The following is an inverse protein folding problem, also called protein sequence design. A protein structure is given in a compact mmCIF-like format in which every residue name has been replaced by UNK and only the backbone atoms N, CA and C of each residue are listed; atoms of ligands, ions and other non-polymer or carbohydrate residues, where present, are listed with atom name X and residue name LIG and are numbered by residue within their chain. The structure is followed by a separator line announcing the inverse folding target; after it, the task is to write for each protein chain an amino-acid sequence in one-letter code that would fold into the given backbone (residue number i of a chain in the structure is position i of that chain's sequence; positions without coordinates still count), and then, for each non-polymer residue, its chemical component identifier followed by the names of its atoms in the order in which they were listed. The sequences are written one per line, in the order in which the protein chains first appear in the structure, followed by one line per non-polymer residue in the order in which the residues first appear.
data_IF_243138819237
#
_entry.id   IF_243138819237
#
_cell.length_a   1.000
_cell.length_b   1.000
_cell.length_c   1.000
_cell.angle_alpha   90.00
_cell.angle_beta   90.00
_cell.angle_gamma   90.00
#
_symmetry.space_group_name_H-M   'P 1'
#
loop_
_entity.id
_entity.type
_entity.pdbx_description
1 polymer ?
#
# COMPACT_ATOMS: atom_id res chain seq x y z
N UNK A 1 -33.63 22.81 -12.01
CA UNK A 1 -35.00 23.06 -11.59
C UNK A 1 -35.73 21.91 -12.80
N UNK A 2 -36.51 20.98 -12.44
CA UNK A 2 -37.28 20.27 -13.30
C UNK A 2 -38.59 19.75 -12.44
N UNK A 3 -39.24 20.10 -12.44
CA UNK A 3 -40.65 20.12 -12.01
C UNK A 3 -41.49 19.08 -11.72
N UNK A 4 -41.13 17.43 -11.28
CA UNK A 4 -42.48 16.51 -11.24
C UNK A 4 -43.39 17.19 -10.57
N UNK A 5 -44.68 17.17 -11.11
CA UNK A 5 -46.06 17.09 -10.81
C UNK A 5 -46.01 15.48 -10.18
N UNK A 6 -46.61 15.35 -8.83
CA UNK A 6 -47.73 14.39 -8.31
C UNK A 6 -48.52 14.02 -9.05
N UNK A 7 -49.06 12.59 -9.23
CA UNK A 7 -50.08 12.26 -9.20
C UNK A 7 -50.68 12.31 -8.45
N UNK A 8 -52.15 13.00 -8.60
CA UNK A 8 -53.36 12.98 -7.33
C UNK A 8 -53.98 11.50 -7.19
N UNK A 9 -53.40 11.16 -6.34
CA UNK A 9 -53.95 9.61 -5.71
C UNK A 9 -55.43 9.82 -5.54
N UNK A 10 -56.33 9.22 -6.03
CA UNK A 10 -57.63 9.42 -6.32
C UNK A 10 -58.33 8.11 -4.77
N UNK A 11 -58.98 8.59 -4.07
CA UNK A 11 -59.25 8.21 -2.77
C UNK A 11 -60.44 7.23 -3.10
N UNK A 12 -60.73 6.46 -4.12
CA UNK A 12 -61.74 5.24 -4.22
C UNK A 12 -61.81 4.26 -3.26
N UNK A 13 -62.20 3.60 -2.57
CA UNK A 13 -61.90 2.27 -1.38
C UNK A 13 -62.98 1.51 -2.21
N UNK A 14 -62.52 0.67 -3.23
CA UNK A 14 -63.02 -0.53 -3.85
C UNK A 14 -63.30 -1.16 -2.85
N UNK A 15 -64.93 -1.03 -2.48
CA UNK A 15 -65.65 -1.96 -1.30
C UNK A 15 -65.94 -3.14 -2.10
N UNK A 16 -65.65 -4.52 -1.54
CA UNK A 16 -65.84 -5.94 -1.94
C UNK A 16 -67.64 -5.75 -2.05
N UNK A 17 -68.12 -5.00 -1.37
CA UNK A 17 -69.69 -5.25 -1.50
C UNK A 17 -70.47 -4.24 -2.38
N UNK A 18 -70.07 -3.83 -3.19
CA UNK A 18 -70.95 -2.79 -4.51
C UNK A 18 -70.54 -3.78 -5.63
N UNK A 19 -70.60 -5.28 -5.63
CA UNK A 19 -71.11 -6.15 -6.89
C UNK A 19 -72.10 -7.16 -6.26
N UNK A 20 -73.26 -6.77 -5.79
CA UNK A 20 -74.41 -6.98 -5.68
C UNK A 20 -75.41 -6.28 -6.83
N UNK A 21 -75.98 -6.75 -7.94
CA UNK A 21 -76.80 -6.39 -8.62
C UNK A 21 -78.10 -5.11 -7.83
N UNK A 22 -78.00 -4.30 -8.20
CA UNK A 22 -79.56 -2.99 -7.81
C UNK A 22 -80.56 -3.74 -9.11
N UNK A 23 -80.27 -4.35 -9.62
CA UNK A 23 -81.52 -5.18 -10.85
C UNK A 23 -82.51 -5.64 -10.07
N UNK A 24 -81.78 -6.31 -8.82
CA UNK A 24 -82.70 -7.92 -7.66
C UNK A 24 -83.55 -6.81 -6.92
N UNK A 25 -83.33 -5.43 -6.95
CA UNK A 25 -83.99 -4.70 -5.37
C UNK A 25 -85.07 -3.45 -6.10
N UNK A 26 -84.96 -3.55 -7.38
CA UNK A 26 -86.42 -2.54 -7.75
C UNK A 26 -87.31 -3.31 -8.23
N UNK A 27 -87.27 -5.16 -8.76
CA UNK A 27 -88.58 -5.52 -8.72
C UNK A 27 -89.45 -5.58 -7.98
N UNK A 28 -89.40 -5.25 -6.28
CA UNK A 28 -90.36 -5.90 -5.38
C UNK A 28 -91.34 -3.92 -4.83
N UNK A 29 -91.24 -2.79 -5.08
CA UNK A 29 -92.04 -1.97 -5.25
C UNK A 29 -92.21 -1.03 -5.84
N UNK A 30 -93.97 -1.29 -6.51
CA UNK A 30 -94.77 -0.10 -6.99
C UNK A 30 -95.84 -1.65 -7.29
N UNK A 31 -97.13 -1.28 -7.35
CA UNK A 31 -98.06 0.14 -6.61
C UNK A 31 -99.64 -0.29 -6.10
N UNK A 32 -100.08 0.49 -5.19
CA UNK A 32 -101.17 1.06 -5.32
C UNK A 32 -102.71 0.07 -5.33
N UNK A 33 -103.46 0.21 -4.07
CA UNK A 33 -104.91 0.20 -3.89
C UNK A 33 -105.84 0.42 -4.96
N UNK A 34 -106.39 -0.49 -4.60
CA UNK A 34 -108.15 -0.05 -4.12
C UNK A 34 -109.01 -1.20 -4.08
N UNK A 35 -110.38 -1.30 -3.34
CA UNK A 35 -111.06 -2.15 -3.29
C UNK A 35 -111.35 -3.74 -2.83
N UNK A 36 -111.72 -3.63 -1.72
CA UNK A 36 -112.63 -4.56 -1.84
C UNK A 36 -113.21 -6.15 -2.29
N UNK A 37 -113.06 -6.79 -0.80
CA UNK A 37 -113.85 -8.48 -0.63
C UNK A 37 -112.81 -9.40 0.03
N UNK A 38 -112.75 -9.90 1.10
CA UNK A 38 -112.19 -10.82 1.32
C UNK A 38 -113.16 -12.61 1.67
N UNK A 39 -112.75 -13.74 2.24
CA UNK A 39 -111.45 -14.16 1.84
C UNK A 39 -111.18 -15.44 1.54
N UNK A 40 -110.14 -16.18 0.82
CA UNK A 40 -109.64 -17.32 1.41
C UNK A 40 -107.79 -17.42 1.14
N UNK A 41 -107.44 -18.22 2.21
CA UNK A 41 -106.22 -17.97 2.41
C UNK A 41 -105.62 -19.54 1.71
N UNK A 42 -104.88 -19.02 0.84
CA UNK A 42 -104.35 -19.83 0.23
C UNK A 42 -102.30 -19.65 0.48
N UNK A 43 -101.98 -20.98 1.09
CA UNK A 43 -100.52 -21.12 1.45
C UNK A 43 -99.37 -20.88 0.08
N UNK A 44 -98.36 -19.55 0.51
CA UNK A 44 -97.57 -19.83 -0.58
C UNK A 44 -96.71 -20.48 -1.20
N UNK A 45 -96.62 -20.74 -2.04
CA UNK A 45 -95.56 -21.98 -2.44
C UNK A 45 -93.83 -21.09 -2.40
N UNK A 46 -92.92 -22.01 -2.00
CA UNK A 46 -91.48 -21.92 -1.66
C UNK A 46 -90.91 -21.50 -3.40
N UNK A 47 -89.97 -20.57 -3.23
CA UNK A 47 -89.24 -20.41 -4.58
C UNK A 47 -88.39 -21.72 -4.95
N UNK A 48 -87.81 -22.38 -5.78
CA UNK A 48 -87.11 -23.22 -6.40
C UNK A 48 -86.16 -22.53 -6.20
N UNK A 49 -84.69 -22.64 -5.82
CA UNK A 49 -83.40 -22.56 -5.50
C UNK A 49 -83.17 -23.68 -6.90
N UNK A 50 -82.43 -23.50 -8.56
CA UNK A 50 -81.53 -24.06 -8.75
C UNK A 50 -80.61 -25.07 -7.92
N UNK A 51 -80.76 -26.79 -8.28
CA UNK A 51 -79.80 -26.99 -7.60
C UNK A 51 -78.26 -27.43 -8.47
N UNK A 52 -77.50 -26.51 -7.90
CA UNK A 52 -76.33 -26.68 -9.12
C UNK A 52 -75.78 -27.94 -8.77
N UNK A 53 -75.21 -28.73 -10.26
CA UNK A 53 -74.68 -30.13 -10.42
C UNK A 53 -73.39 -30.49 -9.24
N UNK A 54 -73.36 -31.74 -8.88
CA UNK A 54 -71.91 -32.30 -8.12
C UNK A 54 -70.76 -31.51 -8.87
N UNK A 55 -70.48 -31.90 -10.27
CA UNK A 55 -69.59 -31.10 -11.21
C UNK A 55 -69.43 -29.62 -10.74
N UNK A 56 -70.61 -28.71 -10.79
CA UNK A 56 -70.27 -27.63 -10.53
C UNK A 56 -69.98 -26.87 -9.32
N UNK A 57 -70.38 -27.49 -8.19
CA UNK A 57 -69.96 -27.61 -6.59
C UNK A 57 -68.81 -28.02 -6.32
N UNK A 58 -68.18 -28.94 -7.34
CA UNK A 58 -66.73 -29.32 -6.99
C UNK A 58 -65.85 -28.10 -7.88
N UNK A 59 -66.33 -27.74 -9.00
CA UNK A 59 -65.50 -26.63 -9.65
C UNK A 59 -65.63 -25.31 -8.64
N UNK A 60 -66.55 -25.37 -7.73
CA UNK A 60 -66.63 -23.64 -7.40
C UNK A 60 -66.19 -24.37 -5.86
N UNK A 61 -65.72 -25.43 -5.83
CA UNK A 61 -64.74 -25.49 -4.68
C UNK A 61 -63.55 -25.80 -5.01
N UNK A 62 -63.29 -25.83 -6.03
CA UNK A 62 -61.60 -25.72 -6.54
C UNK A 62 -61.54 -24.19 -6.82
N UNK A 63 -62.48 -23.11 -7.10
CA UNK A 63 -62.40 -21.69 -7.40
C UNK A 63 -62.11 -20.74 -6.02
N UNK A 64 -62.66 -21.58 -5.07
CA UNK A 64 -63.04 -20.84 -3.68
C UNK A 64 -61.57 -21.35 -2.62
N UNK A 65 -61.04 -22.33 -3.32
CA UNK A 65 -59.45 -22.90 -2.79
C UNK A 65 -58.52 -21.90 -3.48
N UNK A 66 -58.68 -21.92 -4.83
CA UNK A 66 -57.80 -20.95 -5.78
C UNK A 66 -57.95 -19.14 -5.81
N UNK A 67 -58.98 -18.82 -5.05
CA UNK A 67 -59.28 -17.17 -4.68
C UNK A 67 -58.29 -17.24 -3.20
N UNK A 68 -58.76 -18.50 -2.18
CA UNK A 68 -58.06 -17.86 -1.11
C UNK A 68 -56.29 -18.10 -1.16
N UNK A 69 -55.81 -19.11 -2.16
CA UNK A 69 -54.53 -18.85 -2.67
C UNK A 69 -53.89 -17.67 -2.91
N UNK A 70 -54.75 -17.04 -3.86
CA UNK A 70 -54.46 -16.19 -4.52
C UNK A 70 -54.59 -14.93 -3.38
N UNK A 71 -55.63 -14.90 -2.90
CA UNK A 71 -55.52 -14.06 -1.60
C UNK A 71 -54.14 -13.81 -0.50
N UNK A 72 -53.86 -15.32 -0.74
CA UNK A 72 -52.49 -15.27 0.85
C UNK A 72 -51.57 -14.57 0.17
N UNK A 73 -51.41 -15.26 -1.22
CA UNK A 73 -50.10 -14.73 -2.47
C UNK A 73 -50.17 -13.00 -2.46
N UNK A 74 -51.07 -12.56 -2.36
CA UNK A 74 -51.67 -10.86 -2.27
C UNK A 74 -51.42 -10.88 -0.76
N UNK A 75 -50.97 -10.81 0.19
CA UNK A 75 -51.64 -10.48 1.54
C UNK A 75 -49.65 -10.70 2.17
N UNK A 76 -49.11 -11.78 1.39
CA UNK A 76 -47.12 -12.04 1.09
C UNK A 76 -47.16 -10.76 0.67
N UNK A 77 -47.54 -10.17 -0.89
CA UNK A 77 -47.10 -9.29 -2.05
C UNK A 77 -47.10 -8.12 -0.71
N UNK A 78 -48.26 -7.61 0.07
CA UNK A 78 -48.64 -6.31 0.41
C UNK A 78 -47.62 -6.66 1.65
N UNK A 79 -47.61 -7.84 2.39
CA UNK A 79 -46.08 -7.19 3.77
C UNK A 79 -44.65 -7.22 3.03
N UNK A 80 -44.23 -8.00 1.89
CA UNK A 80 -43.21 -7.46 1.06
C UNK A 80 -43.13 -6.24 0.31
N UNK A 81 -44.01 -5.66 -0.04
CA UNK A 81 -44.00 -4.28 -0.59
C UNK A 81 -44.02 -3.44 0.87
N UNK A 82 -44.15 -3.47 1.61
CA UNK A 82 -44.12 -2.55 2.96
C UNK A 82 -42.88 -2.99 3.59
N UNK A 83 -41.97 -3.84 3.56
CA UNK A 83 -40.91 -4.31 4.06
C UNK A 83 -39.77 -3.50 2.87
N UNK A 84 -40.19 -3.45 1.89
CA UNK A 84 -39.21 -2.55 0.54
C UNK A 84 -39.28 -1.37 1.03
N UNK A 85 -40.47 -0.68 1.33
CA UNK A 85 -40.64 0.76 1.26
C UNK A 85 -40.13 1.15 3.03
N UNK A 86 -39.96 0.48 3.89
CA UNK A 86 -39.39 0.36 4.94
C UNK A 86 -38.01 0.51 4.68
N UNK A 87 -37.56 -0.54 4.11
CA UNK A 87 -35.76 -0.53 3.97
C UNK A 87 -35.47 0.40 2.69
N UNK A 88 -36.12 0.81 1.70
CA UNK A 88 -35.88 2.32 1.29
C UNK A 88 -35.71 3.42 2.41
N UNK A 89 -36.72 3.82 3.21
CA UNK A 89 -36.39 4.78 4.31
C UNK A 89 -35.44 5.07 5.03
N UNK A 90 -34.31 4.03 5.14
CA UNK A 90 -33.56 3.29 5.76
C UNK A 90 -32.38 3.68 4.71
N UNK A 91 -32.59 3.37 3.49
CA UNK A 91 -31.16 4.07 2.99
C UNK A 91 -30.80 5.21 2.48
N UNK A 92 -29.17 5.39 3.41
CA UNK A 92 -29.15 7.04 3.34
C UNK A 92 -28.01 7.38 2.21
N UNK A 93 -28.51 8.35 1.91
CA UNK A 93 -28.31 9.16 0.72
C UNK A 93 -26.79 9.43 0.27
N UNK A 94 -25.92 9.15 -0.48
CA UNK A 94 -24.35 8.93 -0.73
C UNK A 94 -24.09 10.08 0.40
N UNK A 95 -23.40 9.78 1.47
CA UNK A 95 -21.77 9.62 2.83
C UNK A 95 -20.92 9.58 1.84
N UNK A 96 -19.90 10.96 2.20
CA UNK A 96 -18.68 11.10 1.57
C UNK A 96 -17.79 10.80 3.05
N UNK A 97 -16.84 10.10 1.99
CA UNK A 97 -15.88 9.21 3.59
C UNK A 97 -14.19 9.92 3.26
N UNK A 98 -12.88 9.76 4.08
CA UNK A 98 -11.77 9.75 3.75
C UNK A 98 -11.20 9.32 5.05
N UNK A 99 -10.14 8.84 4.82
CA UNK A 99 -8.96 8.16 5.82
C UNK A 99 -8.19 9.06 6.30
N UNK A 100 -7.90 8.31 7.21
CA UNK A 100 -6.52 9.39 8.14
C UNK A 100 -5.17 8.40 8.02
N UNK A 101 -4.28 8.79 7.31
CA UNK A 101 -3.75 9.78 6.68
C UNK A 101 -4.70 9.88 5.32
N UNK A 102 -4.79 10.71 4.62
CA UNK A 102 -5.32 11.05 3.12
C UNK A 102 -5.10 9.68 2.04
N UNK A 103 -3.87 9.80 1.82
CA UNK A 103 -3.46 8.93 0.61
C UNK A 103 -3.27 7.52 0.97
N UNK A 104 -3.69 6.90 2.13
CA UNK A 104 -4.19 6.01 2.55
C UNK A 104 -5.03 5.24 1.53
N UNK A 105 -6.40 6.28 1.24
CA UNK A 105 -7.11 5.41 0.49
C UNK A 105 -7.07 5.41 -0.95
N UNK A 106 -5.94 6.04 -1.39
CA UNK A 106 -5.56 6.12 -3.00
C UNK A 106 -4.78 4.90 -2.97
N UNK A 107 -3.18 4.49 -1.84
CA UNK A 107 -2.37 3.39 -1.54
C UNK A 107 -3.17 2.30 -1.51
N UNK A 108 -4.12 1.73 -0.73
CA UNK A 108 -4.98 0.80 -0.88
C UNK A 108 -6.02 0.45 -0.98
N UNK A 109 -7.09 1.46 -1.18
CA UNK A 109 -8.39 0.90 -1.78
C UNK A 109 -9.06 1.31 -3.07
N UNK A 110 -7.80 2.12 -3.88
CA UNK A 110 -7.88 2.08 -5.46
C UNK A 110 -7.81 0.58 -6.10
N UNK A 111 -9.40 1.09 -6.70
CA UNK A 111 -9.25 -0.24 -7.34
C UNK A 111 -10.01 -1.42 -6.52
N UNK A 112 -10.15 -1.26 -5.52
CA UNK A 112 -11.04 -2.27 -4.61
C UNK A 112 -12.35 -2.20 -3.90
N UNK A 113 -12.85 -1.22 -5.21
CA UNK A 113 -14.34 -1.41 -4.75
C UNK A 113 -15.45 -2.35 -5.06
N UNK A 114 -14.87 -3.47 -5.73
CA UNK A 114 -15.57 -4.73 -5.53
C UNK A 114 -15.86 -5.71 -4.72
N UNK A 115 -13.99 -5.34 -4.23
CA UNK A 115 -14.00 -6.35 -2.72
C UNK A 115 -14.69 -5.36 -1.20
N UNK A 116 -14.48 -4.07 -1.11
CA UNK A 116 -15.01 -3.73 -0.36
C UNK A 116 -16.44 -3.63 -0.56
N UNK A 117 -17.30 -3.74 -1.69
CA UNK A 117 -18.95 -3.65 -1.75
C UNK A 117 -19.24 -5.15 -1.28
N UNK A 118 -18.01 -6.32 -2.15
CA UNK A 118 -18.66 -7.68 -1.57
C UNK A 118 -18.88 -7.46 -0.01
N UNK A 119 -17.72 -7.35 0.56
CA UNK A 119 -17.21 -6.86 1.95
C UNK A 119 -18.74 -6.73 2.75
N UNK A 120 -19.11 -5.57 2.50
CA UNK A 120 -20.45 -5.10 2.99
C UNK A 120 -21.48 -5.77 2.56
N UNK A 121 -21.80 -6.15 1.94
CA UNK A 121 -22.54 -7.15 1.40
C UNK A 121 -22.98 -8.73 2.15
N UNK A 122 -22.19 -8.76 2.45
CA UNK A 122 -21.68 -10.00 3.23
C UNK A 122 -21.84 -10.01 4.83
N UNK A 123 -21.95 -8.75 5.07
CA UNK A 123 -22.29 -8.16 6.87
C UNK A 123 -24.19 -8.10 6.43
N UNK A 124 -24.69 -8.52 5.60
CA UNK A 124 -26.22 -7.65 5.34
C UNK A 124 -26.70 -8.76 4.58
N UNK A 125 -28.34 -9.34 4.75
CA UNK A 125 -28.52 -10.43 3.99
C UNK A 125 -29.91 -9.21 3.24
N UNK A 126 -29.19 -8.89 2.07
CA UNK A 126 -30.69 -7.58 1.08
C UNK A 126 -31.13 -8.62 0.68
N UNK A 127 -32.86 -8.43 0.37
CA UNK A 127 -33.77 -8.90 -0.04
C UNK A 127 -33.15 -8.80 -2.44
N UNK A 128 -33.40 -10.11 -2.88
CA UNK A 128 -32.91 -10.07 -4.32
C UNK A 128 -32.86 -8.48 -4.97
N UNK A 129 -34.16 -8.14 -5.08
CA UNK A 129 -33.50 -6.86 -5.64
C UNK A 129 -32.86 -5.71 -5.27
N UNK A 130 -32.58 -5.82 -4.22
CA UNK A 130 -31.54 -4.62 -3.73
C UNK A 130 -29.97 -5.42 -3.61
N UNK A 131 -29.54 -6.76 -3.62
CA UNK A 131 -28.38 -6.82 -3.96
C UNK A 131 -27.57 -6.15 -4.99
N UNK A 132 -27.84 -6.19 -5.98
CA UNK A 132 -27.60 -5.47 -7.26
C UNK A 132 -27.54 -3.81 -7.11
N UNK A 133 -27.75 -3.12 -6.27
CA UNK A 133 -28.41 -1.51 -6.17
C UNK A 133 -27.77 -1.05 -4.88
N UNK A 134 -27.73 -1.44 -4.01
CA UNK A 134 -26.53 -1.17 -3.01
C UNK A 134 -25.69 -2.34 -2.04
N UNK A 135 -24.83 -2.04 -1.50
CA UNK A 135 -24.20 -0.46 -1.65
C UNK A 135 -23.42 -0.28 -2.74
N UNK A 136 -23.62 0.70 -3.06
CA UNK A 136 -22.95 1.87 -4.18
C UNK A 136 -21.58 2.66 -3.49
N UNK A 137 -20.56 2.00 -4.14
CA UNK A 137 -19.56 2.97 -3.57
C UNK A 137 -18.64 3.29 -4.50
N UNK A 138 -18.55 4.47 -4.83
CA UNK A 138 -17.55 5.43 -5.44
C UNK A 138 -16.11 6.15 -4.84
N UNK A 139 -14.99 6.10 -5.69
CA UNK A 139 -13.96 6.31 -5.34
C UNK A 139 -13.81 7.63 -6.23
N UNK A 140 -13.26 8.68 -6.07
CA UNK A 140 -13.23 9.85 -6.57
C UNK A 140 -12.50 11.17 -6.12
N UNK A 141 -11.14 11.48 -6.94
CA UNK A 141 -10.29 12.64 -6.35
C UNK A 141 -11.08 14.25 -5.97
N UNK A 142 -10.93 14.24 -4.79
CA UNK A 142 -11.02 16.34 -4.92
C UNK A 142 -10.10 16.93 -4.34
N UNK A 143 -9.49 17.95 -5.16
CA UNK A 143 -8.50 18.76 -3.74
C UNK A 143 -7.53 17.90 -3.98
N UNK A 144 -6.91 17.16 -5.18
CA UNK A 144 -5.64 15.95 -5.05
C UNK A 144 -5.48 14.73 -3.66
N UNK A 145 -6.97 15.13 -3.53
CA UNK A 145 -7.03 13.96 -2.35
C UNK A 145 -8.08 13.05 -2.56
N UNK A 146 -7.88 11.50 -2.54
CA UNK A 146 -8.75 10.32 -2.95
C UNK A 146 -9.63 10.07 -1.34
N UNK A 147 -11.16 10.42 -2.23
CA UNK A 147 -12.14 10.08 -1.50
C UNK A 147 -13.18 9.27 -1.56
N UNK A 148 -13.91 8.77 -0.96
CA UNK A 148 -15.21 7.86 -1.42
C UNK A 148 -16.21 8.00 -1.09
N UNK A 149 -17.13 8.18 -1.62
CA UNK A 149 -18.82 7.87 -1.42
C UNK A 149 -19.26 6.51 -1.44
N UNK A 150 -20.35 6.67 -0.76
CA UNK A 150 -21.70 5.32 -0.03
C UNK A 150 -22.63 6.12 -0.45
N UNK A 151 -23.40 4.85 -0.75
CA UNK A 151 -24.85 4.75 -0.92
C UNK A 151 -25.15 3.53 -0.34
N UNK A 152 -26.07 3.09 1.00
CA UNK A 152 -26.46 2.14 1.41
C UNK A 152 -27.23 2.10 2.43
N UNK A 153 -27.17 0.82 3.45
CA UNK A 153 -28.16 1.06 4.96
C UNK A 153 -26.74 1.63 6.07
N UNK A 154 -27.40 1.62 7.11
CA UNK A 154 -26.75 2.40 8.40
C UNK A 154 -25.36 0.91 8.65
N UNK A 155 -25.35 0.12 8.47
CA UNK A 155 -24.83 -0.96 8.28
C UNK A 155 -24.06 -0.89 7.09
N UNK A 156 -23.96 -1.31 6.21
CA UNK A 156 -22.80 -0.38 5.33
C UNK A 156 -22.32 0.67 5.36
N UNK A 157 -22.38 1.48 5.79
CA UNK A 157 -21.79 2.85 6.45
C UNK A 157 -20.72 2.22 7.92
N UNK A 158 -21.68 1.86 8.81
CA UNK A 158 -20.68 1.33 9.95
C UNK A 158 -19.59 0.37 9.47
N UNK A 159 -19.84 -0.81 8.62
CA UNK A 159 -18.96 -1.24 8.37
C UNK A 159 -17.72 -0.94 7.43
N UNK A 160 -18.18 0.01 6.10
CA UNK A 160 -17.45 0.73 5.53
C UNK A 160 -16.62 1.66 6.45
N UNK A 161 -16.48 2.28 7.66
CA UNK A 161 -16.19 3.10 8.59
C UNK A 161 -14.66 2.27 9.09
N UNK A 162 -15.34 0.53 9.45
CA UNK A 162 -14.32 0.06 10.10
C UNK A 162 -13.29 -0.49 8.92
N UNK A 163 -13.82 -0.82 7.82
CA UNK A 163 -12.71 -0.79 6.61
C UNK A 163 -11.69 0.01 6.72
N UNK A 164 -12.29 1.74 6.66
CA UNK A 164 -11.35 2.85 6.75
C UNK A 164 -10.01 3.09 7.77
N UNK A 165 -10.68 2.67 9.26
CA UNK A 165 -10.11 2.57 10.17
C UNK A 165 -8.79 1.18 10.03
N UNK A 166 -9.36 0.28 9.52
CA UNK A 166 -8.50 -0.66 9.79
C UNK A 166 -7.57 -0.17 8.49
N UNK A 167 -7.63 0.02 7.58
CA UNK A 167 -6.75 0.69 6.20
C UNK A 167 -6.07 2.22 6.80
N UNK A 168 -6.34 2.61 7.68
CA UNK A 168 -5.31 3.37 8.19
C UNK A 168 -4.71 3.12 9.38
N UNK A 169 -4.93 2.11 10.05
CA UNK A 169 -3.82 1.40 10.93
C UNK A 169 -2.89 0.53 10.07
N UNK A 170 -3.14 0.64 8.71
CA UNK A 170 -2.12 -0.48 7.63
C UNK A 170 -1.37 0.47 7.73
N UNK A 171 -1.93 1.29 7.20
CA UNK A 171 -1.15 3.04 6.71
C UNK A 171 -0.12 3.47 7.91
N UNK A 172 -0.68 3.81 9.32
CA UNK A 172 0.02 3.90 10.06
C UNK A 172 1.33 2.84 10.47
N UNK A 173 0.82 1.79 10.72
CA UNK A 173 2.25 0.59 10.30
C UNK A 173 3.39 0.88 9.91
N UNK A 174 2.48 0.82 8.75
CA UNK A 174 3.72 0.80 7.67
C UNK A 174 4.65 1.80 7.42
N UNK A 175 4.38 3.47 8.08
CA UNK A 175 4.89 4.35 8.38
C UNK A 175 5.68 4.19 9.42
N UNK A 176 5.29 3.40 10.46
CA UNK A 176 6.18 3.22 11.42
C UNK A 176 7.57 2.50 11.59
N UNK A 177 7.37 1.14 10.54
CA UNK A 177 8.18 0.37 10.62
C UNK A 177 9.01 0.73 9.55
N UNK A 178 9.03 2.09 8.46
CA UNK A 178 9.48 2.89 7.78
C UNK A 178 10.27 3.24 8.75
N UNK A 179 9.71 4.12 9.71
CA UNK A 179 10.72 5.24 10.55
C UNK A 179 11.59 4.24 11.30
N UNK A 180 11.37 3.29 11.74
CA UNK A 180 12.31 2.19 12.83
C UNK A 180 13.20 2.26 11.81
N UNK A 181 13.28 1.29 10.89
CA UNK A 181 14.55 1.49 9.83
C UNK A 181 15.58 2.16 9.53
N UNK A 182 14.37 3.50 8.93
CA UNK A 182 15.16 4.67 9.09
C UNK A 182 15.84 5.37 10.12
N UNK A 183 15.73 5.10 11.70
CA UNK A 183 16.21 4.99 12.29
C UNK A 183 17.98 4.60 12.42
N UNK A 184 17.74 2.63 12.74
CA UNK A 184 18.36 1.89 12.63
C UNK A 184 19.52 2.41 11.27
N UNK A 185 19.17 2.85 10.58
CA UNK A 185 20.31 3.25 9.71
C UNK A 185 20.96 4.41 9.94
N UNK A 186 20.29 5.20 10.43
CA UNK A 186 20.45 6.50 10.98
C UNK A 186 21.79 6.28 12.01
N UNK A 187 21.85 5.66 13.34
CA UNK A 187 22.37 5.03 14.01
C UNK A 187 24.00 4.02 13.75
N UNK A 188 23.66 3.85 12.70
CA UNK A 188 25.15 2.88 12.20
C UNK A 188 25.63 3.69 11.33
N UNK A 189 25.44 4.61 10.47
CA UNK A 189 25.75 5.98 10.13
C UNK A 189 26.35 6.90 10.59
N UNK A 190 25.48 7.29 11.94
CA UNK A 190 26.22 7.99 12.87
C UNK A 190 27.19 7.33 13.58
N UNK A 191 27.66 6.40 13.95
CA UNK A 191 28.32 5.73 14.76
C UNK A 191 29.31 5.93 13.71
N UNK A 192 29.87 5.52 12.64
CA UNK A 192 30.80 5.54 11.33
C UNK A 192 31.20 6.67 11.04
N UNK A 193 30.13 7.48 11.02
CA UNK A 193 30.71 8.87 10.89
C UNK A 193 31.81 9.65 12.36
N UNK A 194 31.20 9.31 13.44
CA UNK A 194 32.18 9.59 14.34
C UNK A 194 33.36 8.44 14.43
N UNK A 195 33.53 7.43 13.81
CA UNK A 195 34.63 6.90 13.69
C UNK A 195 35.79 7.65 12.66
N UNK A 196 35.19 8.15 11.46
CA UNK A 196 35.89 8.37 11.03
C UNK A 196 36.09 10.16 10.59
N UNK A 197 35.46 11.02 11.26
CA UNK A 197 36.07 11.84 11.46
C UNK A 197 36.71 12.52 12.50
N UNK A 198 37.01 11.71 13.67
CA UNK A 198 37.49 11.80 15.28
C UNK A 198 38.30 10.64 15.03
N UNK A 199 39.24 10.43 13.96
CA UNK A 199 39.96 9.41 14.43
C UNK A 199 41.04 10.17 15.46
N UNK A 200 41.87 8.80 16.24
CA UNK A 200 43.27 9.13 17.07
C UNK A 200 44.12 9.90 16.30
N UNK A 201 45.23 10.35 16.87
CA UNK A 201 46.56 11.28 16.41
C UNK A 201 47.24 10.51 16.07
N UNK A 202 48.05 10.62 15.05
CA UNK A 202 48.13 11.57 14.34
C UNK A 202 46.93 11.61 12.98
N UNK A 203 46.10 10.46 13.08
CA UNK A 203 45.19 10.81 11.73
C UNK A 203 44.50 11.80 11.58
N UNK A 204 43.91 12.10 12.68
CA UNK A 204 42.77 13.55 12.28
C UNK A 204 43.55 14.42 11.65
N UNK A 205 44.79 14.83 11.70
CA UNK A 205 45.42 15.80 11.00
C UNK A 205 45.99 15.61 9.35
N UNK A 206 45.76 14.34 9.25
CA UNK A 206 46.35 13.97 7.55
C UNK A 206 45.17 14.88 6.57
N UNK A 207 46.04 15.17 5.85
CA UNK A 207 45.23 15.78 4.76
C UNK A 207 44.58 14.68 3.81
N UNK A 208 45.78 13.65 3.83
CA UNK A 208 45.25 12.23 2.88
C UNK A 208 44.12 11.61 3.67
N UNK A 209 44.07 11.90 4.90
CA UNK A 209 42.72 11.21 5.79
C UNK A 209 41.62 12.11 5.52
N UNK A 210 41.75 13.27 5.56
CA UNK A 210 40.43 14.18 5.32
C UNK A 210 40.25 14.42 3.60
N UNK A 211 40.89 14.03 3.08
CA UNK A 211 40.14 13.98 1.40
C UNK A 211 39.22 12.92 1.22
N UNK A 212 39.61 11.85 1.51
CA UNK A 212 39.36 10.33 1.85
C UNK A 212 37.75 10.54 2.39
N UNK A 213 37.97 10.93 4.11
CA UNK A 213 36.37 11.49 4.65
C UNK A 213 35.55 12.12 3.84
N UNK A 214 36.27 13.28 3.02
CA UNK A 214 35.08 13.96 2.49
C UNK A 214 34.26 13.13 1.20
N UNK A 215 35.36 12.18 0.19
CA UNK A 215 34.66 11.71 -0.56
C UNK A 215 34.21 10.43 -0.39
N UNK A 216 33.79 10.14 0.90
CA UNK A 216 33.01 8.99 1.79
C UNK A 216 32.15 9.62 2.00
N UNK A 217 31.96 10.85 2.74
CA UNK A 217 30.38 11.39 3.19
C UNK A 217 30.02 11.45 2.22
N UNK A 218 30.36 12.54 0.63
CA UNK A 218 29.24 12.36 -0.01
C UNK A 218 28.66 11.23 -1.01
N UNK A 219 29.60 10.60 -1.12
CA UNK A 219 29.27 9.00 -1.53
C UNK A 219 28.03 8.13 -0.49
N UNK A 220 28.44 8.25 1.11
CA UNK A 220 27.52 8.09 1.77
C UNK A 220 26.47 8.54 1.87
N UNK A 221 26.02 9.68 1.54
CA UNK A 221 24.59 10.33 1.34
C UNK A 221 23.74 10.17 0.64
N UNK A 222 24.42 9.77 -0.28
CA UNK A 222 23.60 9.52 -2.17
C UNK A 222 23.50 7.77 -1.42
N UNK A 223 24.18 7.07 -1.28
CA UNK A 223 23.88 5.52 -0.90
C UNK A 223 23.04 5.36 0.13
N UNK A 224 22.99 6.01 1.87
CA UNK A 224 22.30 6.09 2.48
C UNK A 224 20.90 6.45 1.81
N UNK A 225 20.36 7.36 0.82
CA UNK A 225 19.32 7.95 0.43
C UNK A 225 18.52 6.68 0.02
N UNK A 226 19.46 6.35 -1.62
CA UNK A 226 18.91 4.87 -2.08
C UNK A 226 18.55 3.84 -1.18
N UNK A 227 19.24 3.63 -0.02
CA UNK A 227 19.03 2.36 0.88
C UNK A 227 17.52 2.34 1.28
N UNK A 228 17.88 3.82 1.73
CA UNK A 228 16.11 4.19 2.66
C UNK A 228 14.93 3.76 1.77
N UNK A 229 15.34 4.86 0.18
CA UNK A 229 13.84 4.48 -0.72
C UNK A 229 13.80 3.23 -1.31
N UNK A 230 14.76 2.14 -1.30
CA UNK A 230 14.51 0.88 -1.73
C UNK A 230 13.63 0.06 -0.40
N UNK A 231 14.03 0.48 0.40
CA UNK A 231 13.27 -0.18 1.43
C UNK A 231 11.52 0.24 1.70
N UNK A 232 12.05 1.60 1.37
CA UNK A 232 10.35 2.32 1.62
C UNK A 232 9.62 2.04 0.95
N UNK A 233 10.01 1.50 -0.79
CA UNK A 233 9.43 1.14 -2.10
C UNK A 233 8.87 -0.57 -1.30
N UNK A 234 9.66 -1.33 -1.21
CA UNK A 234 9.78 -2.87 -0.68
C UNK A 234 8.28 -2.95 0.20
N UNK A 235 8.45 -2.07 1.59
CA UNK A 235 7.45 -2.40 2.57
C UNK A 235 6.24 -2.45 1.90
N UNK A 236 6.01 -1.16 1.39
CA UNK A 236 5.09 -0.13 0.71
C UNK A 236 4.13 -1.36 -0.24
N UNK A 237 5.06 -1.74 -0.68
CA UNK A 237 4.81 -3.03 -2.22
C UNK A 237 4.27 -4.38 -0.82
N UNK A 238 4.63 -4.59 0.33
CA UNK A 238 4.20 -5.77 1.06
C UNK A 238 3.30 -5.17 1.81
N UNK A 239 2.96 -4.21 2.15
CA UNK A 239 1.89 -3.44 2.76
C UNK A 239 0.50 -3.61 1.73
N UNK A 240 0.59 -3.07 0.78
CA UNK A 240 -0.65 -3.05 -0.12
C UNK A 240 -1.15 -4.69 -0.27
N UNK A 241 0.19 -5.48 -0.31
CA UNK A 241 -0.54 -7.59 -0.48
C UNK A 241 -1.37 -7.85 0.75
N UNK A 242 -1.64 -7.03 1.84
CA UNK A 242 -2.02 -7.07 2.98
C UNK A 242 -3.56 -6.22 3.23
N UNK A 243 -3.80 -5.91 1.88
CA UNK A 243 -5.37 -4.42 2.18
C UNK A 243 -6.20 -5.79 1.85
N UNK A 244 -6.18 -7.03 1.32
CA UNK A 244 -7.54 -7.87 1.46
C UNK A 244 -7.63 -8.38 2.53
N UNK A 245 -6.52 -8.82 2.69
CA UNK A 245 -6.98 -9.59 4.66
C UNK A 245 -7.34 -8.70 5.40
N UNK A 246 -6.76 -6.92 5.53
CA UNK A 246 -6.92 -6.11 6.04
C UNK A 246 -9.00 -5.65 5.91
N UNK A 247 -9.36 -5.83 4.73
CA UNK A 247 -10.74 -5.56 4.28
C UNK A 247 -11.66 -6.75 4.85
N UNK A 248 -11.21 -7.81 4.83
CA UNK A 248 -11.89 -9.46 4.56
C UNK A 248 -12.07 -9.57 6.10
N UNK A 249 -11.21 -9.89 7.16
CA UNK A 249 -10.43 -10.26 8.39
C UNK A 249 -10.65 -9.02 8.93
N UNK A 250 -12.01 -8.84 10.46
CA UNK A 250 -11.67 -8.64 11.38
C UNK A 250 -10.78 -8.37 12.15
N UNK A 251 -10.27 -9.68 12.48
CA UNK A 251 -9.29 -9.44 13.54
C UNK A 251 -7.78 -9.77 12.96
N UNK A 252 -7.70 -9.38 11.92
CA UNK A 252 -6.22 -9.66 11.30
C UNK A 252 -5.71 -7.99 11.65
N UNK A 253 -4.10 -8.44 12.36
CA UNK A 253 -3.23 -7.42 12.56
C UNK A 253 -2.04 -7.45 11.43
N UNK A 254 -2.23 -6.50 11.01
CA UNK A 254 -0.93 -6.12 9.63
C UNK A 254 0.71 -6.02 10.62
N UNK A 255 0.90 -5.61 12.50
CA UNK A 255 1.87 -5.53 12.68
C UNK A 255 3.04 -6.72 12.53
N UNK A 256 2.62 -8.07 13.05
CA UNK A 256 3.41 -8.88 12.65
C UNK A 256 3.58 -9.51 11.40
N UNK A 257 2.87 -9.52 10.08
CA UNK A 257 3.23 -9.50 8.65
C UNK A 257 4.57 -8.59 8.42
N UNK A 258 3.83 -7.18 9.10
CA UNK A 258 5.07 -6.36 8.05
C UNK A 258 6.31 -6.20 9.23
N UNK A 259 6.48 -6.82 10.06
CA UNK A 259 7.66 -7.38 11.12
C UNK A 259 8.31 -8.30 10.31
N UNK A 260 7.57 -9.42 10.00
CA UNK A 260 8.64 -10.56 8.55
C UNK A 260 8.98 -10.15 7.80
N UNK A 261 8.01 -8.75 7.34
CA UNK A 261 8.60 -8.46 5.79
C UNK A 261 10.08 -7.51 6.16
N UNK A 262 9.84 -6.89 7.33
CA UNK A 262 11.31 -6.14 7.62
C UNK A 262 12.19 -7.09 8.13
N UNK A 263 12.19 -8.15 8.89
CA UNK A 263 13.62 -9.38 8.99
C UNK A 263 13.63 -9.49 7.45
N UNK A 264 13.25 -9.82 7.27
CA UNK A 264 13.65 -10.67 5.23
C UNK A 264 14.46 -9.57 4.85
N UNK A 265 13.90 -8.74 4.98
CA UNK A 265 14.53 -7.76 4.34
C UNK A 265 15.85 -7.25 4.37
N UNK A 266 16.34 -6.95 6.14
CA UNK A 266 17.24 -6.91 6.39
C UNK A 266 18.31 -8.17 6.29
N UNK A 267 17.84 -9.59 6.68
CA UNK A 267 18.50 -10.20 6.28
C UNK A 267 18.70 -10.54 4.40
N UNK A 268 18.68 -9.85 3.23
CA UNK A 268 18.36 -9.86 2.04
C UNK A 268 19.46 -8.94 1.54
N UNK A 269 19.15 -7.29 2.60
CA UNK A 269 19.76 -6.03 2.24
C UNK A 269 20.70 -5.37 3.11
N UNK A 270 21.59 -6.03 3.81
CA UNK A 270 22.72 -5.59 5.18
C UNK A 270 23.06 -4.30 4.52
N UNK A 271 22.66 -3.36 5.22
CA UNK A 271 23.09 -2.17 4.99
C UNK A 271 25.22 -2.36 5.41
N UNK A 272 25.17 -2.49 5.67
CA UNK A 272 26.80 -3.10 6.28
C UNK A 272 27.03 -3.46 5.18
N UNK A 273 26.88 -4.39 3.95
CA UNK A 273 27.43 -4.24 2.62
C UNK A 273 27.49 -3.37 2.23
N UNK A 274 26.49 -2.46 2.15
CA UNK A 274 26.63 -1.07 1.00
C UNK A 274 27.67 -0.13 1.53
N UNK A 275 27.51 -0.44 3.07
CA UNK A 275 29.25 0.36 3.82
C UNK A 275 30.51 0.04 3.22
N UNK A 276 30.37 -1.56 2.86
CA UNK A 276 32.03 -2.06 2.75
C UNK A 276 31.61 -1.36 1.09
N UNK A 277 30.76 -1.07 0.19
CA UNK A 277 30.95 -0.69 -1.37
C UNK A 277 31.38 0.78 -1.26
N UNK A 278 30.86 1.93 -0.33
CA UNK A 278 31.23 2.84 0.22
C UNK A 278 33.03 3.16 0.16
N UNK A 279 33.25 2.65 1.44
CA UNK A 279 35.04 2.75 1.53
C UNK A 279 35.49 2.33 0.05
N UNK A 280 35.28 1.36 -0.58
CA UNK A 280 35.54 0.81 -1.81
C UNK A 280 35.60 2.21 -2.71
N UNK A 281 34.62 2.63 -2.41
CA UNK A 281 33.78 3.57 -3.71
C UNK A 281 34.85 5.10 -3.72
N UNK A 282 35.03 5.10 -2.35
CA UNK A 282 35.32 6.39 -1.84
C UNK A 282 37.17 6.35 -1.97
N UNK A 283 37.87 5.58 -1.72
CA UNK A 283 38.74 4.48 -2.20
C UNK A 283 39.07 4.91 -3.28
N UNK A 284 38.70 4.44 -4.16
CA UNK A 284 38.89 4.62 -5.78
C UNK A 284 38.80 6.16 -6.35
N UNK A 285 37.69 7.30 -5.87
CA UNK A 285 37.55 8.19 -6.28
C UNK A 285 38.88 8.87 -5.72
N UNK A 286 39.40 8.92 -4.05
CA UNK A 286 40.61 9.02 -3.17
C UNK A 286 41.61 9.25 -4.91
N UNK A 287 42.13 8.07 -5.58
CA UNK A 287 43.05 7.75 -5.93
C UNK A 287 42.72 8.50 -7.78
N UNK A 288 41.93 8.26 -8.15
CA UNK A 288 41.33 8.89 -9.26
C UNK A 288 41.73 10.60 -8.81
N UNK A 289 41.22 11.12 -8.15
CA UNK A 289 41.43 12.74 -7.79
C UNK A 289 42.37 12.99 -7.19
N UNK A 290 43.10 12.02 -6.44
CA UNK A 290 44.42 12.99 -6.04
C UNK A 290 46.00 11.86 -6.53
N UNK A 291 45.79 11.00 -7.76
CA UNK A 291 47.17 10.23 -8.36
C UNK A 291 46.95 10.32 -9.27
N UNK A 292 45.56 10.25 -10.45
CA UNK A 292 45.64 9.97 -11.20
C UNK A 292 45.24 11.66 -12.43
N UNK A 293 44.38 12.46 -11.55
CA UNK A 293 44.42 13.68 -12.36
C UNK A 293 45.64 14.48 -12.00
N UNK A 294 46.46 14.56 -10.98
CA UNK A 294 47.88 15.28 -10.84
C UNK A 294 48.50 14.78 -11.89
N UNK A 295 48.46 13.48 -12.01
CA UNK A 295 49.54 12.62 -12.86
C UNK A 295 49.52 13.24 -14.54
N UNK A 296 48.73 13.59 -15.13
CA UNK A 296 48.24 14.46 -16.11
C UNK A 296 48.65 15.49 -16.10
N UNK A 297 49.43 16.26 -15.34
CA UNK A 297 49.77 17.60 -14.82
C UNK A 297 51.07 17.49 -14.70
N UNK A 298 51.99 16.78 -14.62
CA UNK A 298 53.37 16.45 -14.04
C UNK A 298 54.56 17.68 -15.64
N UNK A 299 55.05 18.14 -14.99
CA UNK A 299 55.77 18.93 -15.56
C UNK A 299 57.02 17.84 -16.60
N UNK A 300 57.43 17.14 -15.93
CA UNK A 300 58.36 15.91 -17.02
C UNK A 300 57.64 15.28 -17.58
N UNK A 301 57.62 14.28 -18.59
CA UNK A 301 56.70 13.21 -18.60
C UNK A 301 57.42 12.00 -17.99
N UNK A 302 56.79 10.88 -17.35
CA UNK A 302 57.52 10.43 -16.79
C UNK A 302 57.70 9.32 -17.85
N UNK A 303 58.01 8.00 -17.75
CA UNK A 303 58.59 6.98 -18.44
C UNK A 303 57.30 5.54 -18.97
N UNK A 304 56.55 5.33 -19.90
CA UNK A 304 55.81 4.28 -19.91
C UNK A 304 56.24 2.83 -19.08
N UNK A 305 57.11 2.49 -18.42
CA UNK A 305 57.42 1.52 -17.59
C UNK A 305 57.36 2.30 -15.60
N UNK A 306 57.75 3.21 -15.58
CA UNK A 306 57.32 3.96 -14.78
C UNK A 306 56.07 4.04 -14.21
N UNK A 307 54.97 4.47 -15.22
CA UNK A 307 53.49 4.48 -15.32
C UNK A 307 53.05 2.99 -15.08
N UNK A 308 53.33 2.19 -15.68
CA UNK A 308 52.85 0.92 -15.90
C UNK A 308 53.19 0.13 -14.42
N UNK A 309 53.73 0.56 -13.89
CA UNK A 309 54.63 0.19 -12.30
C UNK A 309 53.85 0.42 -11.00
N UNK A 310 53.49 2.30 -11.50
CA UNK A 310 52.65 2.87 -10.74
C UNK A 310 51.32 1.87 -10.66
N UNK A 311 50.53 1.81 -11.56
CA UNK A 311 49.62 1.64 -11.98
C UNK A 311 48.99 0.03 -11.48
N UNK A 312 50.02 -1.30 -11.60
CA UNK A 312 50.00 -2.52 -11.08
C UNK A 312 49.77 -2.19 -9.59
N UNK A 313 50.68 -1.11 -8.57
CA UNK A 313 50.57 -1.12 -7.32
C UNK A 313 49.26 -0.59 -6.85
N UNK A 314 49.02 0.76 -7.91
CA UNK A 314 47.35 0.97 -7.41
C UNK A 314 46.56 -0.17 -7.52
N UNK A 315 46.75 -0.69 -8.53
CA UNK A 315 46.01 -2.27 -8.58
C UNK A 315 46.26 -3.07 -7.56
N UNK A 316 47.13 -3.65 -6.99
CA UNK A 316 47.27 -4.40 -5.85
C UNK A 316 46.51 -3.72 -4.72
N UNK A 317 46.94 -2.56 -4.73
CA UNK A 317 46.03 -1.58 -3.14
C UNK A 317 44.68 -1.45 -3.26
N UNK A 318 44.05 -1.62 -4.77
CA UNK A 318 42.99 -1.82 -4.75
C UNK A 318 42.24 -3.13 -4.66
N UNK A 319 42.65 -3.96 -4.76
CA UNK A 319 42.57 -4.97 -4.46
C UNK A 319 42.51 -5.83 -3.01
N UNK A 320 43.44 -5.36 -2.30
CA UNK A 320 44.02 -5.55 -1.02
C UNK A 320 42.59 -5.03 -0.09
N UNK A 321 42.30 -3.71 -0.42
CA UNK A 321 41.05 -3.34 -0.06
C UNK A 321 39.74 -3.92 -0.03
N UNK A 322 39.53 -5.00 -1.51
CA UNK A 322 38.28 -5.23 -1.67
C UNK A 322 38.30 -7.13 -1.09
N UNK A 323 39.64 -7.29 -0.85
CA UNK A 323 39.65 -8.74 -0.82
C UNK A 323 39.65 -9.11 0.57
N UNK A 324 40.86 -8.48 0.92
CA UNK A 324 41.43 -9.22 2.08
C UNK A 324 39.91 -8.30 3.42
N UNK A 325 39.96 -10.08 3.94
CA UNK A 325 38.62 -10.10 5.61
C UNK A 325 39.45 -8.91 6.32
N UNK A 326 40.42 -8.60 6.84
CA UNK A 326 41.14 -7.34 7.54
C UNK A 326 40.93 -5.94 7.39
N UNK A 327 39.84 -5.79 6.18
CA UNK A 327 39.14 -4.33 6.27
C UNK A 327 37.66 -4.12 6.04
N UNK A 328 37.61 -5.30 6.33
CA UNK A 328 35.83 -5.74 6.47
C UNK A 328 34.91 -5.66 7.72
N UNK A 329 33.86 -5.07 7.71
CA UNK A 329 33.08 -4.13 8.85
C UNK A 329 33.68 -2.70 9.24
N UNK A 330 32.79 -2.02 9.76
CA UNK A 330 32.43 -0.58 10.13
C UNK A 330 33.35 -0.56 11.25
N UNK A 331 34.17 -0.94 12.65
CA UNK A 331 35.47 -0.76 13.57
C UNK A 331 35.88 0.24 13.10
N UNK A 332 36.65 1.02 14.21
CA UNK A 332 37.28 1.63 14.14
C UNK A 332 38.47 1.30 13.56
N UNK A 333 39.27 0.10 14.10
CA UNK A 333 40.10 -0.64 13.51
C UNK A 333 40.38 -0.65 11.81
N UNK A 334 39.37 -1.16 11.18
CA UNK A 334 39.08 -1.28 10.33
C UNK A 334 39.23 -0.19 8.86
N UNK A 335 38.90 0.84 9.82
CA UNK A 335 38.93 2.20 8.76
C UNK A 335 40.23 2.96 9.34
N UNK A 336 41.38 2.16 10.88
CA UNK A 336 42.36 2.36 10.68
C UNK A 336 43.65 2.10 9.61
N UNK A 337 43.26 1.06 9.08
CA UNK A 337 44.21 0.44 8.27
C UNK A 337 43.56 0.63 6.51
N UNK A 338 42.88 1.29 6.17
CA UNK A 338 42.38 2.35 5.25
C UNK A 338 43.55 3.48 5.35
N UNK A 339 43.58 3.73 6.00
CA UNK A 339 45.04 5.50 6.43
C UNK A 339 46.06 4.55 6.13
N UNK A 340 46.31 3.41 6.15
CA UNK A 340 47.75 2.92 5.92
C UNK A 340 48.06 3.12 4.14
N UNK A 341 46.75 2.34 3.55
CA UNK A 341 46.71 1.83 2.57
C UNK A 341 46.63 3.36 1.49
N UNK A 342 46.36 4.78 2.33
CA UNK A 342 46.32 5.63 1.35
C UNK A 342 47.25 6.21 1.41
N UNK A 343 48.21 6.17 2.76
CA UNK A 343 49.43 7.11 2.97
C UNK A 343 50.66 6.35 2.07
N UNK A 344 50.57 4.78 2.47
CA UNK A 344 51.30 4.16 0.61
C UNK A 344 51.23 4.35 -0.40
N UNK A 345 50.11 4.92 -0.89
CA UNK A 345 49.61 5.41 -2.04
C UNK A 345 50.53 6.35 -2.67
N UNK A 346 50.09 7.53 -1.67
CA UNK A 346 50.36 8.78 -1.67
C UNK A 346 51.54 8.70 -1.23
N UNK A 347 52.63 8.27 -1.06
CA UNK A 347 54.24 8.40 -0.65
C UNK A 347 54.63 7.46 -2.05
N UNK A 348 54.20 6.75 -2.41
CA UNK A 348 54.53 5.92 -4.06
C UNK A 348 54.34 6.92 -4.96
N UNK A 349 53.30 7.32 -4.79
CA UNK A 349 52.67 8.56 -5.93
C UNK A 349 54.06 9.60 -6.04
N UNK A 350 54.08 10.62 -4.94
CA UNK A 350 55.45 11.23 -4.98
C UNK A 350 56.76 10.52 -5.37
N UNK A 351 57.03 9.42 -5.09
CA UNK A 351 58.15 9.01 -5.63
C UNK A 351 58.26 8.87 -7.56
N UNK A 352 57.17 8.62 -7.63
CA UNK A 352 56.58 8.68 -8.86
C UNK A 352 57.15 10.23 -9.43
N UNK A 353 56.34 11.32 -8.82
CA UNK A 353 56.33 12.36 -9.49
C UNK A 353 57.66 13.08 -9.35
N UNK A 354 58.85 12.59 -8.33
CA UNK A 354 59.65 13.21 -8.25
C UNK A 354 60.68 12.52 -9.34
N UNK A 355 60.80 11.42 -10.08
CA UNK A 355 60.94 10.54 -11.24
C UNK A 355 62.63 10.01 -10.41
N UNK A 356 62.55 9.83 -9.20
CA UNK A 356 63.32 9.38 -8.71
C UNK A 356 64.52 7.84 -9.30
N UNK A 357 65.82 7.68 -9.78
CA UNK A 357 66.42 7.00 -9.74
C UNK A 357 66.04 5.51 -9.49
N UNK A 358 65.63 4.98 -10.96
CA UNK A 358 65.30 3.12 -10.07
C UNK A 358 64.26 3.07 -9.33
N UNK A 359 63.26 3.80 -9.78
CA UNK A 359 61.92 4.16 -9.60
C UNK A 359 61.14 2.23 -9.95
N UNK A 360 61.38 1.85 -10.74
CA UNK A 360 61.00 0.49 -11.11
C UNK A 360 61.50 0.10 -10.20
N UNK A 361 62.48 -0.16 -9.21
CA UNK A 361 63.14 -1.01 -8.27
C UNK A 361 62.97 -0.81 -6.75
N UNK A 362 61.75 0.43 -7.21
CA UNK A 362 61.54 0.82 -5.90
C UNK A 362 60.32 0.33 -5.26
N UNK A 363 59.50 -0.95 -6.28
CA UNK A 363 59.13 -1.80 -4.98
C UNK A 363 59.30 -2.35 -3.98
N UNK A 364 60.49 -3.05 -4.15
CA UNK A 364 61.30 -3.82 -2.75
C UNK A 364 62.01 -2.98 -2.08
N UNK A 365 62.22 -1.31 -2.33
CA UNK A 365 62.57 0.08 -1.40
C UNK A 365 60.97 -0.29 -0.13
N UNK A 366 59.92 -0.27 -1.01
CA UNK A 366 58.91 0.13 -0.47
C UNK A 366 58.17 -0.54 0.46
N UNK A 367 58.47 -1.90 0.51
CA UNK A 367 58.47 -3.43 1.15
C UNK A 367 59.14 -3.16 1.78
N UNK A 368 60.35 -2.86 1.84
CA UNK A 368 61.55 -2.87 3.18
C UNK A 368 61.00 -1.63 3.99
N UNK A 369 60.64 -0.81 3.40
CA UNK A 369 60.40 0.86 3.98
C UNK A 369 58.70 0.66 5.08
N UNK A 370 58.07 -0.38 4.06
CA UNK A 370 56.68 -0.58 5.30
C UNK A 370 56.84 -1.83 6.06
N UNK A 371 57.97 -2.55 6.44
CA UNK A 371 59.20 -3.09 7.29
C UNK A 371 59.18 -2.31 8.33
N UNK A 372 59.68 -1.19 8.12
CA UNK A 372 60.43 -0.57 8.84
C UNK A 372 61.75 -0.77 8.54
N UNK A 373 62.72 -1.10 7.32
CA UNK A 373 64.29 -1.37 7.81
C UNK A 373 64.77 -0.30 7.15
N UNK A 374 65.51 0.68 7.64
CA UNK A 374 66.27 1.06 7.20
C UNK A 374 66.92 0.81 6.30
N UNK A 375 66.82 1.63 5.05
CA UNK A 375 68.04 1.45 3.66
C UNK A 375 68.74 2.40 3.62
N UNK A 376 69.69 2.08 2.96
CA UNK A 376 70.95 2.74 2.59
C UNK A 376 70.88 2.76 1.00
N UNK A 377 70.53 3.48 -0.37
CA UNK A 377 70.45 3.18 -1.10
C UNK A 377 71.47 3.80 -1.88
N UNK A 378 72.66 3.25 -2.57
CA UNK A 378 74.08 3.83 -2.90
C UNK A 378 73.92 3.60 -4.85
N UNK A 379 73.60 4.74 -5.18
CA UNK A 379 73.83 4.99 -6.77
C UNK A 379 74.57 4.81 -7.23
N UNK A 380 75.33 3.98 -8.53
CA UNK A 380 77.02 3.67 -8.56
C UNK A 380 77.04 5.14 -9.85
N UNK A 381 76.02 5.89 -10.36
CA UNK A 381 76.43 7.48 -11.39
C UNK A 381 76.47 8.21 -10.23
N UNK A 382 78.04 8.98 -11.06
CA UNK A 382 78.69 10.48 -10.15
C UNK A 382 77.75 11.43 -9.53
N UNK A 383 76.60 11.41 -9.68
CA UNK A 383 76.00 12.27 -9.36
C UNK A 383 75.76 12.16 -7.24
N UNK A 384 75.79 11.21 -6.90
CA UNK A 384 76.38 10.46 -5.19
C UNK A 384 74.81 11.03 -4.52
N UNK A 385 73.72 11.18 -5.09
CA UNK A 385 72.30 11.09 -4.27
C UNK A 385 71.38 10.70 -5.34
#
# INVERSE_FOLDING_TARGET
MVHFKAPTTNKDKWNVNDIIDKDLLESLTSHDKDADVPPEYVEPNKPLQPELTQDEKQKLKELIHRIGELQKELDHQKDYEKHLKDLEKKITTQTKYATKPPEAMQTYLLGKDELVTKHLNDQQTLPDYYVYKIPRLFFYEQESQYNASLTGLPTHHHEFELVLQRISYLSHETEYVKYMYKWEVAETVQSVIKIITKPEKPLQSSQTWQHYTNYFMQILKDKKQQHIEHFDEYITNKSKLLTDQVITDTNFKPRPELEKNVVHYKKSNLFTDEMEKIKYEAFVEFIKQQIFLPQQQIDKEPSKESIKVLNDFIKKKKEELRTERIYKGLNAKHFQLISKLLQSITLYYHCFQLQLPLFESAPDLLKKIDENTVTTISTSTGSGK
#
